data_IF_784901881229
#
_entry.id   IF_784901881229
#
_cell.length_a   1.000
_cell.length_b   1.000
_cell.length_c   1.000
_cell.angle_alpha   90.00
_cell.angle_beta   90.00
_cell.angle_gamma   90.00
#
_symmetry.space_group_name_H-M   'P 1'
#
loop_
_entity.id
_entity.type
_entity.pdbx_description
1 polymer ?
#
# COMPACT_ATOMS: atom_id res chain seq x y z
N UNK A 1 -21.46 7.59 9.97
CA UNK A 1 -20.30 6.46 10.00
C UNK A 1 -19.22 7.32 9.93
N UNK A 2 -18.14 7.87 11.23
CA UNK A 2 -16.98 8.47 10.87
C UNK A 2 -16.15 7.55 10.14
N UNK A 3 -15.81 7.73 9.32
CA UNK A 3 -14.73 7.30 8.23
C UNK A 3 -13.53 7.87 8.33
N UNK A 4 -12.64 7.42 9.11
CA UNK A 4 -11.21 7.65 9.20
C UNK A 4 -10.78 7.82 7.53
N UNK A 5 -10.23 9.27 6.80
CA UNK A 5 -9.78 9.47 5.91
C UNK A 5 -8.75 7.98 5.10
N UNK A 6 -8.22 7.96 6.12
CA UNK A 6 -6.87 6.66 6.00
C UNK A 6 -7.10 5.81 7.01
N UNK A 7 -6.77 4.00 6.70
CA UNK A 7 -7.18 3.01 7.71
C UNK A 7 -5.94 2.19 6.92
N UNK A 8 -4.99 2.03 8.39
CA UNK A 8 -3.74 1.53 8.06
C UNK A 8 -3.62 0.41 8.74
N UNK A 9 -3.69 -0.78 8.10
CA UNK A 9 -3.36 -2.03 8.86
C UNK A 9 -1.35 -2.47 8.46
N UNK A 10 -1.54 -2.55 10.02
CA UNK A 10 0.14 -3.83 10.19
C UNK A 10 -0.44 -4.93 10.30
N UNK A 11 0.23 -5.51 9.70
CA UNK A 11 0.52 -7.78 10.57
C UNK A 11 1.88 -7.83 10.25
N UNK A 12 2.63 -8.86 11.42
CA UNK A 12 3.60 -9.91 11.15
C UNK A 12 3.17 -10.63 10.05
N UNK A 13 3.09 -10.61 8.73
CA UNK A 13 3.17 -11.38 7.45
C UNK A 13 3.88 -12.24 6.54
N UNK A 14 4.09 -13.15 7.84
CA UNK A 14 5.44 -14.57 7.48
C UNK A 14 4.29 -15.42 7.18
N UNK A 15 2.94 -14.93 6.70
CA UNK A 15 1.85 -16.27 6.22
C UNK A 15 1.55 -15.78 4.81
N UNK A 16 2.06 -14.26 4.81
CA UNK A 16 1.30 -13.78 3.70
C UNK A 16 -0.28 -12.97 3.37
N UNK A 17 -1.12 -13.02 4.58
CA UNK A 17 -2.09 -12.42 4.71
C UNK A 17 -2.49 -10.89 3.95
N UNK A 18 -1.11 -9.88 3.99
CA UNK A 18 -1.18 -9.10 3.53
C UNK A 18 -1.02 -9.08 1.60
N UNK A 19 -1.08 -9.97 1.29
CA UNK A 19 -1.34 -10.17 -0.09
C UNK A 19 -2.38 -10.81 -0.49
N UNK A 20 -3.10 -11.13 0.80
CA UNK A 20 -4.99 -11.96 0.26
C UNK A 20 -5.32 -10.76 0.18
N UNK A 21 -5.69 -9.83 0.90
CA UNK A 21 -6.02 -8.46 1.55
C UNK A 21 -5.82 -7.67 0.01
N UNK A 22 -4.90 -7.47 -0.29
CA UNK A 22 -4.63 -6.44 -1.91
C UNK A 22 -5.00 -7.55 -3.03
N UNK A 23 -5.19 -8.70 -2.75
CA UNK A 23 -5.45 -9.41 -4.25
C UNK A 23 -7.61 -8.87 -3.72
N UNK A 24 -8.07 -8.96 -2.80
CA UNK A 24 -9.29 -9.21 -2.33
C UNK A 24 -9.91 -7.74 -2.19
N UNK A 25 -8.81 -7.03 -2.26
CA UNK A 25 -8.80 -5.21 -3.23
C UNK A 25 -9.15 -5.25 -4.29
N UNK A 26 -8.97 -6.05 -5.38
CA UNK A 26 -9.12 -5.89 -6.73
C UNK A 26 -9.98 -5.60 -7.22
N UNK A 27 -10.07 -3.99 -7.88
CA UNK A 27 -10.73 -3.57 -8.77
C UNK A 27 -12.07 -4.31 -9.12
N UNK A 28 -13.18 -4.19 -9.00
CA UNK A 28 -14.17 -5.24 -9.95
C UNK A 28 -13.43 -4.32 -11.66
N UNK A 29 -13.27 -5.61 -12.89
CA UNK A 29 -13.23 -4.95 -14.08
C UNK A 29 -14.08 -4.01 -14.62
N UNK A 30 -15.41 -3.74 -14.21
CA UNK A 30 -16.57 -2.65 -14.21
C UNK A 30 -16.53 -1.75 -13.67
N UNK A 31 -15.30 -1.46 -12.90
CA UNK A 31 -15.13 -0.14 -12.31
C UNK A 31 -14.10 0.79 -13.02
N UNK A 32 -13.92 1.94 -12.51
CA UNK A 32 -13.13 2.97 -12.93
C UNK A 32 -11.87 3.19 -12.14
N UNK A 33 -11.91 2.09 -11.37
CA UNK A 33 -10.29 2.36 -10.21
C UNK A 33 -9.78 1.39 -11.49
N UNK A 34 -8.07 2.15 -11.43
CA UNK A 34 -7.02 1.01 -11.66
C UNK A 34 -6.05 0.68 -10.68
N UNK A 35 -5.42 -0.40 -10.88
CA UNK A 35 -4.29 -0.93 -10.17
C UNK A 35 -3.12 -0.32 -10.10
N UNK A 36 -1.87 0.33 -9.59
CA UNK A 36 -0.71 0.49 -9.80
C UNK A 36 0.59 0.05 -8.81
N UNK A 37 1.63 0.28 -9.01
CA UNK A 37 2.09 -0.84 -7.48
C UNK A 37 3.69 -0.07 -8.05
N UNK A 38 3.94 0.60 -7.16
CA UNK A 38 5.68 1.15 -6.64
C UNK A 38 6.08 0.73 -5.58
N UNK A 39 6.83 0.73 -6.20
CA UNK A 39 8.63 0.26 -4.57
C UNK A 39 9.21 1.34 -4.28
N UNK A 40 9.29 0.84 -3.25
CA UNK A 40 10.04 2.08 -2.14
C UNK A 40 11.36 1.41 -1.25
N UNK A 41 12.52 2.16 -1.17
CA UNK A 41 13.25 1.81 -0.33
C UNK A 41 13.94 2.96 0.80
N UNK A 42 13.44 2.98 1.57
CA UNK A 42 13.52 4.48 2.93
C UNK A 42 15.32 4.00 4.04
N UNK A 43 16.17 4.45 3.81
CA UNK A 43 16.82 4.54 5.13
C UNK A 43 16.20 4.79 6.60
N UNK A 44 16.64 4.13 7.08
CA UNK A 44 16.18 4.77 8.50
C UNK A 44 16.80 5.07 9.43
N UNK A 45 18.20 5.41 9.17
CA UNK A 45 19.41 6.26 9.80
C UNK A 45 18.95 7.45 10.10
N UNK A 46 17.65 8.24 9.83
CA UNK A 46 16.94 9.77 9.88
C UNK A 46 16.29 8.94 11.39
N UNK A 47 15.45 8.11 11.41
CA UNK A 47 15.31 7.08 13.40
C UNK A 47 16.40 6.91 13.84
N UNK A 48 17.91 7.23 13.67
CA UNK A 48 18.40 6.32 14.64
C UNK A 48 19.09 4.81 14.14
N UNK A 49 18.49 4.15 13.72
CA UNK A 49 18.57 2.84 12.71
C UNK A 49 19.69 2.67 11.23
N UNK A 50 21.00 2.53 12.45
CA UNK A 50 22.17 2.61 10.95
C UNK A 50 22.41 1.00 10.77
N UNK A 51 22.45 1.13 8.82
CA UNK A 51 22.83 0.02 8.35
C UNK A 51 21.37 -0.74 8.23
N UNK A 52 20.29 -0.19 8.14
CA UNK A 52 19.10 -1.17 7.93
C UNK A 52 18.74 0.24 7.05
N UNK A 53 17.25 -0.63 6.54
CA UNK A 53 16.62 0.18 5.32
C UNK A 53 15.29 -0.41 5.37
N UNK A 54 13.90 0.45 5.42
CA UNK A 54 12.47 -0.33 4.99
C UNK A 54 12.37 -0.17 3.60
N UNK A 55 12.04 -1.17 2.90
CA UNK A 55 11.55 -1.47 1.66
C UNK A 55 10.28 -2.41 1.64
N UNK A 56 9.69 -1.75 0.42
CA UNK A 56 7.98 -2.52 0.89
C UNK A 56 7.57 -1.97 -1.28
N UNK A 57 6.53 -2.90 -1.52
CA UNK A 57 5.54 -2.37 -2.44
C UNK A 57 4.01 -1.63 -2.01
N UNK A 58 4.56 -0.07 -2.69
CA UNK A 58 3.10 0.48 -2.87
C UNK A 58 1.74 0.09 -3.56
N UNK A 59 0.58 -0.22 -3.44
CA UNK A 59 -0.26 -0.64 -4.55
C UNK A 59 -1.64 0.19 -4.31
N UNK A 60 -1.73 0.72 -5.45
CA UNK A 60 -2.11 2.00 -5.45
C UNK A 60 -3.45 2.06 -6.09
N UNK A 61 -4.94 2.26 -5.84
CA UNK A 61 -6.52 1.95 -6.47
C UNK A 61 -6.56 3.38 -6.79
N UNK A 62 -6.31 3.97 -7.82
CA UNK A 62 -6.38 5.14 -8.45
C UNK A 62 -7.98 5.05 -9.25
N UNK A 63 -8.68 6.26 -8.90
CA UNK A 63 -9.87 6.25 -10.16
C UNK A 63 -9.66 7.04 -11.62
N UNK A 64 -10.53 7.52 -12.33
CA UNK A 64 -10.03 8.00 -13.90
C UNK A 64 -10.23 9.54 -14.14
N UNK A 65 -10.69 10.29 -12.37
CA UNK A 65 -10.43 11.29 -12.01
C UNK A 65 -9.22 11.66 -11.27
N UNK A 66 -8.43 10.44 -10.27
CA UNK A 66 -7.61 10.56 -9.73
C UNK A 66 -6.21 11.39 -10.69
N UNK A 67 -5.51 12.41 -9.97
CA UNK A 67 -4.30 12.99 -10.31
C UNK A 67 -3.56 12.25 -9.09
N UNK A 68 -2.82 11.45 -9.64
CA UNK A 68 -1.73 10.90 -9.03
C UNK A 68 -0.61 11.76 -9.12
N UNK A 69 -0.42 11.97 -7.93
CA UNK A 69 1.23 13.24 -7.52
C UNK A 69 2.04 12.45 -6.96
#
# INVERSE_FOLDING_TARGET
MKLAPITVFMFRDSEGFASAISEALYPNPSSSFTRQEDSFELSLESYGIKDHKASGNVIHYVDNHGIYK
#
